data_IF_369026740620
#
_entry.id   IF_369026740620
#
_cell.length_a   1.000
_cell.length_b   1.000
_cell.length_c   1.000
_cell.angle_alpha   90.00
_cell.angle_beta   90.00
_cell.angle_gamma   90.00
#
_symmetry.space_group_name_H-M   'P 1'
#
loop_
_entity.id
_entity.type
_entity.pdbx_description
1 polymer ?
#
# COMPACT_ATOMS: atom_id res chain seq x y z
N UNK A 1 12.73 -13.75 2.24
CA UNK A 1 11.83 -13.22 2.88
C UNK A 1 11.29 -14.47 4.09
N UNK A 2 11.21 -13.90 4.88
CA UNK A 2 10.31 -14.93 5.95
C UNK A 2 8.68 -15.07 5.97
N UNK A 3 8.01 -16.04 6.17
CA UNK A 3 6.74 -16.23 6.24
C UNK A 3 5.65 -14.92 6.79
N UNK A 4 6.33 -14.85 8.38
CA UNK A 4 5.77 -13.45 8.46
C UNK A 4 5.35 -12.09 8.18
N UNK A 5 6.76 -11.74 7.12
CA UNK A 5 6.62 -10.56 6.59
C UNK A 5 5.65 -10.71 5.45
N UNK A 6 5.57 -12.31 4.81
CA UNK A 6 4.56 -12.22 3.74
C UNK A 6 3.31 -11.83 3.78
N UNK A 7 2.92 -12.86 5.40
CA UNK A 7 1.65 -12.70 5.78
C UNK A 7 1.42 -11.31 6.22
N UNK A 8 2.19 -10.49 6.62
CA UNK A 8 2.31 -9.11 7.48
C UNK A 8 2.05 -8.39 5.69
N UNK A 9 2.62 -8.39 5.14
CA UNK A 9 1.90 -7.81 3.42
C UNK A 9 1.04 -8.10 2.73
N UNK A 10 0.44 -8.88 2.50
CA UNK A 10 -0.78 -9.48 2.25
C UNK A 10 -1.63 -9.18 2.72
N UNK A 11 -1.61 -8.66 4.21
CA UNK A 11 -2.68 -8.27 5.19
C UNK A 11 -2.80 -6.52 4.99
N UNK A 12 -1.62 -6.24 5.34
CA UNK A 12 -1.55 -4.66 4.75
C UNK A 12 -2.34 -4.17 3.47
N UNK A 13 -1.98 -5.20 2.46
CA UNK A 13 -2.63 -4.92 1.11
C UNK A 13 -4.48 -4.58 1.56
N UNK A 14 -4.39 -5.96 1.93
CA UNK A 14 -6.11 -6.64 2.10
C UNK A 14 -6.99 -5.43 2.98
N UNK A 15 -6.31 -4.92 4.46
CA UNK A 15 -6.71 -3.74 4.86
C UNK A 15 -6.87 -2.64 3.87
N UNK A 16 -5.79 -2.01 3.31
CA UNK A 16 -5.60 -1.07 2.29
C UNK A 16 -7.18 -1.15 1.02
N UNK A 17 -7.61 -2.25 0.58
CA UNK A 17 -8.69 -2.45 -0.06
C UNK A 17 -9.56 -2.27 0.33
N UNK A 18 -10.16 -3.17 1.99
CA UNK A 18 -11.08 -2.49 2.56
C UNK A 18 -11.35 -1.27 2.99
N UNK A 19 -10.35 -0.61 3.75
CA UNK A 19 -10.52 0.85 3.65
C UNK A 19 -10.86 1.44 2.79
N UNK A 20 -10.26 1.44 1.42
CA UNK A 20 -10.35 2.02 0.39
C UNK A 20 -12.06 1.75 -0.39
N UNK A 21 -12.32 0.82 -0.09
CA UNK A 21 -13.77 0.61 -0.58
C UNK A 21 -14.90 1.45 0.44
N UNK A 22 -14.69 1.55 1.60
CA UNK A 22 -15.38 1.86 3.11
C UNK A 22 -14.99 3.64 2.18
N UNK A 23 -14.05 4.41 2.07
CA UNK A 23 -13.47 5.77 2.02
C UNK A 23 -14.54 6.12 0.49
N UNK A 24 -14.18 5.54 -0.49
CA UNK A 24 -15.30 4.78 -1.36
C UNK A 24 -16.98 5.45 -1.56
N UNK A 25 -17.44 4.87 -0.18
CA UNK A 25 -18.92 4.90 0.51
C UNK A 25 -19.05 6.17 0.90
N UNK A 26 -17.81 6.88 1.83
CA UNK A 26 -18.13 8.19 2.23
C UNK A 26 -18.41 9.27 1.03
N UNK A 27 -19.09 10.17 1.06
CA UNK A 27 -19.44 11.72 0.54
C UNK A 27 -18.55 12.42 0.60
N UNK A 28 -17.98 12.53 1.67
CA UNK A 28 -16.53 13.20 1.53
C UNK A 28 -15.58 12.74 1.66
N UNK A 29 -14.55 12.52 0.39
CA UNK A 29 -12.74 11.83 0.86
C UNK A 29 -12.21 13.03 1.61
N UNK A 30 -11.09 12.48 2.76
CA UNK A 30 -10.33 13.14 3.08
C UNK A 30 -8.66 13.08 2.80
N UNK A 31 -8.03 14.61 2.01
CA UNK A 31 -6.90 13.63 1.65
C UNK A 31 -5.50 13.42 2.41
N UNK A 32 -6.04 13.68 4.00
CA UNK A 32 -4.82 12.78 4.65
C UNK A 32 -4.81 11.38 4.89
N UNK A 33 -6.28 10.83 4.12
CA UNK A 33 -6.36 9.61 4.83
C UNK A 33 -5.97 8.59 2.98
N UNK A 34 -5.95 9.31 1.83
CA UNK A 34 -4.83 8.75 1.41
C UNK A 34 -3.69 8.91 1.04
N UNK A 35 -2.98 10.04 1.72
CA UNK A 35 -1.72 10.15 2.05
C UNK A 35 -1.80 9.12 3.28
N UNK A 36 -1.93 9.27 3.94
CA UNK A 36 -1.50 7.73 4.88
C UNK A 36 -1.56 6.49 4.38
N UNK A 37 -2.82 5.79 3.59
CA UNK A 37 -2.38 4.92 3.16
C UNK A 37 -1.60 4.69 2.03
N UNK A 38 -1.42 5.51 1.53
CA UNK A 38 0.33 5.75 0.57
C UNK A 38 1.32 5.69 1.50
N UNK A 39 1.72 6.37 2.22
CA UNK A 39 2.76 6.33 3.00
C UNK A 39 2.94 4.66 3.98
N UNK A 40 1.64 3.95 4.22
CA UNK A 40 1.83 2.63 4.92
C UNK A 40 1.92 1.75 3.53
N UNK A 41 1.81 1.77 2.44
CA UNK A 41 2.10 1.19 1.34
C UNK A 41 3.57 1.48 0.65
N UNK A 42 4.24 2.92 1.00
CA UNK A 42 5.48 3.23 0.64
C UNK A 42 6.92 2.31 2.01
N UNK A 43 6.15 2.14 3.02
CA UNK A 43 7.03 1.47 4.33
C UNK A 43 7.22 0.61 4.07
N UNK A 44 5.94 -0.15 3.75
CA UNK A 44 5.73 -1.76 3.28
C UNK A 44 6.24 -1.92 1.55
N UNK A 45 6.46 -1.14 0.96
CA UNK A 45 7.59 -1.38 -0.18
C UNK A 45 8.86 -1.25 0.39
N UNK A 46 9.62 -0.76 0.92
CA UNK A 46 10.84 -0.77 1.57
C UNK A 46 11.14 -1.83 2.38
N UNK A 47 10.29 -2.18 3.25
CA UNK A 47 10.96 -3.41 4.12
C UNK A 47 10.73 -4.71 3.16
N UNK A 48 9.77 -4.90 2.53
CA UNK A 48 9.46 -6.18 1.39
C UNK A 48 10.63 -5.88 0.62
N UNK A 49 11.53 -4.84 -0.19
CA UNK A 49 12.09 -5.14 -0.84
C UNK A 49 13.16 -5.28 -0.18
N UNK A 50 13.95 -4.55 1.40
CA UNK A 50 14.83 -5.23 1.65
C UNK A 50 14.80 -6.67 2.10
N UNK A 51 13.85 -7.26 2.04
CA UNK A 51 13.90 -9.05 2.59
C UNK A 51 14.15 -9.87 0.84
N UNK A 52 13.96 -8.90 0.16
CA UNK A 52 14.14 -9.51 -1.42
C UNK A 52 15.63 -9.19 -1.78
N UNK A 53 16.72 -10.15 -1.26
CA UNK A 53 18.08 -9.66 -1.73
C UNK A 53 18.43 -10.89 -2.75
N UNK A 54 18.15 -11.85 -3.21
CA UNK A 54 18.32 -13.20 -4.05
C UNK A 54 16.95 -13.89 -4.85
N UNK A 55 15.94 -12.91 -5.14
CA UNK A 55 14.53 -13.79 -5.61
C UNK A 55 14.95 -12.44 -6.87
N UNK A 56 14.33 -13.43 -8.20
CA UNK A 56 14.40 -12.53 -9.24
C UNK A 56 13.42 -11.51 -9.80
N UNK A 57 12.21 -11.85 -8.55
CA UNK A 57 11.20 -10.64 -9.18
C UNK A 57 10.21 -10.65 -7.65
N UNK A 58 10.27 -9.48 -7.53
CA UNK A 58 9.33 -8.90 -5.84
C UNK A 58 7.83 -8.29 -5.98
N UNK A 59 7.50 -9.33 -6.41
CA UNK A 59 5.76 -9.00 -6.84
C UNK A 59 5.18 -8.14 -5.58
N UNK A 60 5.56 -8.23 -4.73
CA UNK A 60 4.49 -7.56 -3.53
C UNK A 60 5.39 -6.33 -3.10
N UNK A 61 6.76 -6.23 -3.52
CA UNK A 61 7.13 -4.85 -3.30
C UNK A 61 6.80 -4.12 -4.55
N UNK A 62 6.43 -4.33 -5.74
CA UNK A 62 5.78 -3.76 -7.04
C UNK A 62 4.01 -3.55 -6.31
N UNK A 63 3.27 -4.29 -6.18
CA UNK A 63 2.35 -3.85 -5.50
C UNK A 63 2.39 -3.34 -4.66
N UNK A 64 3.15 -3.12 -3.57
CA UNK A 64 2.95 -1.86 -2.44
C UNK A 64 3.45 -0.65 -2.97
N UNK A 65 4.41 -0.57 -4.26
CA UNK A 65 4.76 0.33 -4.73
C UNK A 65 3.74 1.24 -6.01
N UNK A 66 2.82 0.05 -6.52
CA UNK A 66 2.02 0.92 -7.25
C UNK A 66 0.54 1.61 -6.43
N UNK A 67 0.69 0.93 -5.18
CA UNK A 67 -1.10 1.37 -4.63
C UNK A 67 -0.19 3.01 -3.70
N UNK A 68 1.15 2.77 -3.19
CA UNK A 68 1.69 3.90 -3.07
C UNK A 68 1.52 5.25 -3.81
N UNK A 69 1.79 5.06 -4.79
CA UNK A 69 1.96 5.92 -6.11
C UNK A 69 -0.06 6.48 -6.45
N UNK A 70 -0.59 5.38 -6.53
CA UNK A 70 -1.61 5.22 -6.81
C UNK A 70 -2.57 6.39 -5.62
N UNK A 71 -2.38 6.11 -4.45
CA UNK A 71 -2.59 6.48 -3.44
C UNK A 71 -2.42 7.85 -2.85
N UNK A 72 -1.00 8.34 -3.09
CA UNK A 72 -0.48 9.82 -3.00
C UNK A 72 -1.25 10.50 -4.09
N UNK A 73 -1.03 9.66 -5.60
CA UNK A 73 -1.81 10.43 -6.47
C UNK A 73 -3.02 10.69 -6.78
N UNK A 74 -3.80 10.16 -6.47
CA UNK A 74 -5.36 10.19 -5.96
C UNK A 74 -5.51 11.40 -4.99
N UNK A 75 -4.93 10.72 -3.62
CA UNK A 75 -4.95 12.12 -2.25
C UNK A 75 -4.38 13.38 -2.81
N UNK A 76 -3.82 13.86 -3.68
CA UNK A 76 -3.02 14.97 -3.87
C UNK A 76 -3.57 15.64 -4.87
N UNK A 77 -4.40 14.86 -6.06
CA UNK A 77 -4.58 15.28 -7.36
C UNK A 77 -6.23 15.38 -7.39
N UNK A 78 -7.03 14.88 -6.37
CA UNK A 78 -8.22 14.58 -6.99
C UNK A 78 -9.36 14.91 -5.33
N UNK A 79 -8.53 14.74 -4.07
CA UNK A 79 -8.97 15.17 -3.23
C UNK A 79 -8.27 16.26 -2.33
#
# INVERSE_FOLDING_TARGET
MSRAFQIASIFIIALTALWFGYEMMLRHSVQWHFLTAGGINFLMAVIINRQYTQKDHNYLGIIHGVLMVSLFGYGYFFV
#
